data_IF_629276698454
#
_entry.id   IF_629276698454
#
_cell.length_a   1.000
_cell.length_b   1.000
_cell.length_c   1.000
_cell.angle_alpha   90.00
_cell.angle_beta   90.00
_cell.angle_gamma   90.00
#
_symmetry.space_group_name_H-M   'P 1'
#
loop_
_entity.id
_entity.type
_entity.pdbx_description
1 polymer ?
#
# COMPACT_ATOMS: atom_id res chain seq x y z
N UNK A 1 8.50 -0.53 5.09
CA UNK A 1 8.92 -2.13 4.40
C UNK A 1 8.32 -3.15 4.36
N UNK A 2 7.14 -3.38 5.17
CA UNK A 2 6.07 -4.37 5.06
C UNK A 2 5.35 -3.34 4.06
N UNK A 3 4.36 -1.67 4.40
CA UNK A 3 3.62 -1.15 3.98
C UNK A 3 4.00 -0.19 3.24
N UNK A 4 5.56 -0.79 2.27
CA UNK A 4 6.00 -0.09 1.39
C UNK A 4 6.51 -0.73 0.09
N UNK A 5 6.23 -1.76 0.26
CA UNK A 5 6.63 -2.54 -0.91
C UNK A 5 5.07 -3.20 -1.03
N UNK A 6 3.82 -3.73 0.01
CA UNK A 6 2.62 -3.28 -0.66
C UNK A 6 2.05 -2.60 -1.07
N UNK A 7 2.34 -1.44 -0.60
CA UNK A 7 1.71 0.05 -1.67
C UNK A 7 2.42 -0.23 -3.21
N UNK A 8 3.69 -0.46 -3.33
CA UNK A 8 4.05 -0.48 -4.94
C UNK A 8 3.19 -1.46 -5.47
N UNK A 9 3.06 -2.88 -5.32
CA UNK A 9 2.44 -3.97 -5.39
C UNK A 9 0.77 -3.91 -5.56
N UNK A 10 -0.05 -3.12 -4.89
CA UNK A 10 -1.26 -2.58 -5.00
C UNK A 10 -1.15 -1.29 -6.06
N UNK A 11 -0.51 0.27 -5.76
CA UNK A 11 -0.48 1.36 -6.77
C UNK A 11 0.21 0.23 -8.44
N UNK A 12 1.07 -0.56 -8.84
CA UNK A 12 1.12 -1.42 -9.75
C UNK A 12 0.18 -2.23 -10.68
N UNK A 13 -0.61 -3.00 -9.76
CA UNK A 13 -1.60 -3.66 -10.00
C UNK A 13 -2.89 -2.70 -10.46
N UNK A 14 -3.12 -2.07 -9.40
CA UNK A 14 -4.21 -0.36 -10.22
C UNK A 14 -4.23 0.23 -10.83
N UNK A 15 -2.62 0.74 -11.30
CA UNK A 15 -2.59 1.30 -12.60
C UNK A 15 -2.48 0.83 -13.94
N UNK A 16 -2.50 -0.88 -14.12
CA UNK A 16 -1.65 -1.35 -15.23
C UNK A 16 -3.73 -1.92 -15.26
N UNK A 17 -4.63 -2.06 -14.34
CA UNK A 17 -5.93 -3.06 -14.82
C UNK A 17 -6.78 -1.51 -15.68
N UNK A 18 -6.25 -0.15 -14.73
CA UNK A 18 -7.71 0.89 -15.05
C UNK A 18 -6.79 1.18 -16.74
N UNK A 19 -5.82 1.38 -16.71
CA UNK A 19 -5.73 2.39 -18.05
C UNK A 19 -5.70 1.20 -19.46
N UNK A 20 -5.30 -0.23 -18.92
CA UNK A 20 -5.63 -0.90 -20.46
C UNK A 20 -7.12 -1.13 -20.76
N UNK A 21 -8.35 -1.47 -19.90
CA UNK A 21 -9.50 -2.43 -19.36
C UNK A 21 -10.45 -1.20 -20.29
N UNK A 22 -10.28 0.22 -20.51
CA UNK A 22 -11.44 1.41 -20.37
C UNK A 22 -11.67 2.14 -21.46
N UNK A 23 -10.55 2.06 -22.20
CA UNK A 23 -10.16 3.23 -23.53
C UNK A 23 -10.68 2.64 -24.13
N UNK A 24 -11.58 1.68 -24.70
CA UNK A 24 -12.03 1.23 -26.03
C UNK A 24 -13.54 0.69 -26.83
N UNK A 25 -13.89 0.67 -25.44
CA UNK A 25 -15.51 0.35 -25.52
C UNK A 25 -16.69 1.19 -24.71
N UNK A 26 -17.56 1.62 -25.47
CA UNK A 26 -18.50 2.21 -25.51
C UNK A 26 -18.97 3.33 -24.90
N UNK A 27 -18.94 4.55 -25.72
CA UNK A 27 -19.62 5.56 -25.67
C UNK A 27 -21.42 5.82 -26.21
N UNK A 28 -22.50 5.26 -25.38
CA UNK A 28 -23.51 5.25 -26.06
C UNK A 28 -24.65 5.87 -24.84
N UNK A 29 -24.89 7.32 -25.12
CA UNK A 29 -25.69 8.08 -23.65
C UNK A 29 -27.00 7.47 -23.87
N UNK A 30 -27.31 7.62 -22.45
CA UNK A 30 -28.49 7.44 -21.91
C UNK A 30 -29.19 8.01 -21.00
N UNK A 31 -30.02 9.28 -21.04
CA UNK A 31 -30.42 10.61 -20.41
C UNK A 31 -31.64 9.76 -19.19
N UNK A 32 -31.52 9.88 -18.47
CA UNK A 32 -32.71 9.50 -17.01
C UNK A 32 -32.67 10.83 -16.33
N UNK A 33 -33.71 11.59 -16.14
CA UNK A 33 -34.36 12.42 -15.10
C UNK A 33 -34.59 11.79 -13.58
N UNK A 34 -33.78 12.76 -12.85
CA UNK A 34 -33.99 12.47 -11.42
C UNK A 34 -34.74 13.86 -10.60
N UNK A 35 -35.45 13.05 -9.98
CA UNK A 35 -36.27 13.90 -9.17
C UNK A 35 -35.92 13.65 -7.63
N UNK A 36 -35.93 14.96 -6.97
CA UNK A 36 -35.60 15.45 -5.55
C UNK A 36 -36.15 15.23 -4.30
N UNK A 37 -35.83 14.99 -3.16
CA UNK A 37 -36.46 14.24 -1.99
C UNK A 37 -36.20 15.43 -1.21
N UNK A 38 -37.71 15.02 0.11
CA UNK A 38 -38.16 15.75 1.40
C UNK A 38 -37.15 15.89 2.38
N UNK A 39 -37.21 17.31 3.00
CA UNK A 39 -36.71 17.33 4.43
C UNK A 39 -37.12 16.85 5.24
N UNK A 40 -36.63 16.24 6.60
CA UNK A 40 -36.80 15.71 7.70
C UNK A 40 -36.07 16.05 8.78
N UNK A 41 -36.36 16.52 10.00
CA UNK A 41 -35.84 17.34 11.29
C UNK A 41 -35.18 16.46 12.26
N UNK A 42 -34.03 17.38 13.09
CA UNK A 42 -33.54 17.47 14.52
C UNK A 42 -34.65 16.35 15.27
N UNK A 43 -33.40 15.98 16.15
CA UNK A 43 -33.54 15.75 17.29
C UNK A 43 -32.45 15.77 18.23
N UNK A 44 -32.41 16.47 19.57
CA UNK A 44 -31.67 17.07 20.64
C UNK A 44 -31.02 15.27 22.00
N UNK A 45 -30.10 15.86 22.79
CA UNK A 45 -29.57 15.24 23.90
C UNK A 45 -29.56 14.02 23.53
N UNK A 46 -28.21 13.29 25.08
CA UNK A 46 -27.68 13.50 26.03
C UNK A 46 -26.40 13.28 26.53
N UNK A 47 -25.80 13.96 27.41
CA UNK A 47 -24.53 13.52 28.09
C UNK A 47 -24.79 12.69 29.35
N UNK A 48 -23.83 11.40 29.58
CA UNK A 48 -23.27 11.94 31.11
C UNK A 48 -21.51 12.20 31.16
N UNK A 49 -21.32 12.24 32.02
CA UNK A 49 -20.22 12.73 32.75
C UNK A 49 -19.90 11.40 33.71
N UNK A 50 -18.13 11.04 34.39
CA UNK A 50 -18.27 10.53 35.40
C UNK A 50 -17.47 9.61 35.47
N UNK A 51 -16.07 9.49 35.67
CA UNK A 51 -15.33 8.10 36.46
C UNK A 51 -13.74 8.96 36.72
N UNK A 52 -13.58 9.14 38.05
CA UNK A 52 -12.56 9.48 38.71
C UNK A 52 -11.70 8.52 38.48
N UNK A 53 -10.40 8.63 38.75
CA UNK A 53 -9.02 7.01 39.12
C UNK A 53 -8.29 7.92 40.34
N UNK A 54 -7.59 6.85 41.33
CA UNK A 54 -7.29 7.70 42.61
C UNK A 54 -5.54 7.66 42.65
N UNK A 55 -4.88 8.57 42.77
CA UNK A 55 -3.40 8.86 42.81
C UNK A 55 -3.05 8.17 44.61
N UNK A 56 -2.92 6.81 44.46
CA UNK A 56 -1.63 6.86 45.56
C UNK A 56 -0.50 5.67 45.51
N UNK A 57 0.60 6.18 45.53
CA UNK A 57 1.48 4.80 46.43
C UNK A 57 2.95 5.15 45.50
N UNK A 58 4.11 5.50 46.99
CA UNK A 58 5.12 5.59 46.73
C UNK A 58 5.71 4.37 47.31
N UNK A 59 7.60 4.73 47.31
CA UNK A 59 7.96 3.84 48.14
C UNK A 59 9.00 2.65 47.41
N UNK A 60 9.90 2.31 47.35
CA UNK A 60 11.15 0.84 47.07
C UNK A 60 12.23 1.32 46.66
N UNK A 61 13.01 1.90 47.33
CA UNK A 61 14.50 2.47 46.82
C UNK A 61 15.55 1.26 46.67
N UNK A 62 16.43 1.22 46.00
CA UNK A 62 17.75 0.89 46.03
C UNK A 62 18.08 -0.23 45.25
N UNK A 63 19.16 -0.39 44.33
CA UNK A 63 20.08 -1.29 44.10
C UNK A 63 20.87 -0.79 42.99
N UNK A 64 21.85 -0.06 43.22
CA UNK A 64 22.57 -0.05 42.15
C UNK A 64 23.84 -0.83 42.28
N UNK A 65 23.92 -1.71 41.38
CA UNK A 65 25.03 -2.41 41.10
C UNK A 65 25.48 -1.60 39.85
N UNK A 66 27.18 -1.78 40.09
CA UNK A 66 27.90 -1.18 39.04
C UNK A 66 28.96 -2.84 38.32
N UNK A 67 28.52 -2.58 37.39
CA UNK A 67 29.44 -3.54 36.38
C UNK A 67 28.35 -4.04 35.47
N UNK A 68 27.38 -3.66 34.91
CA UNK A 68 26.52 -4.12 33.34
C UNK A 68 27.58 -3.63 32.67
N UNK A 69 28.45 -4.04 31.77
CA UNK A 69 28.71 -3.37 30.42
C UNK A 69 27.72 -3.97 29.41
N UNK A 70 27.00 -2.96 29.42
CA UNK A 70 25.40 -3.33 28.65
C UNK A 70 26.19 -3.34 26.96
N UNK A 71 26.69 -4.70 26.12
CA UNK A 71 26.92 -4.36 24.84
C UNK A 71 26.36 -3.66 24.20
N UNK A 72 27.09 -2.92 23.83
CA UNK A 72 26.46 -1.43 23.02
C UNK A 72 26.40 -2.58 21.53
N UNK A 73 24.97 -2.60 21.92
CA UNK A 73 24.33 -3.49 20.49
C UNK A 73 24.33 -2.51 19.57
N UNK A 74 25.27 -2.65 18.43
CA UNK A 74 25.58 -1.68 17.39
C UNK A 74 24.80 -1.77 16.25
N UNK A 75 23.25 -1.05 16.52
CA UNK A 75 22.47 -1.17 15.90
C UNK A 75 22.98 -0.20 14.53
N UNK A 76 22.53 -1.23 13.73
CA UNK A 76 22.89 -1.17 11.96
C UNK A 76 22.25 0.05 11.47
N UNK A 77 22.57 1.00 11.02
CA UNK A 77 21.66 2.35 10.80
C UNK A 77 20.42 1.90 9.96
N UNK A 78 19.15 2.15 10.29
CA UNK A 78 17.74 1.44 9.96
C UNK A 78 17.91 2.10 8.32
N UNK A 79 18.53 3.55 8.03
CA UNK A 79 18.65 3.72 6.78
C UNK A 79 19.81 2.76 5.85
N UNK A 80 20.73 1.62 5.99
CA UNK A 80 21.36 1.45 5.30
C UNK A 80 20.79 -0.29 5.05
N UNK A 81 19.88 -0.30 6.35
CA UNK A 81 18.63 -1.77 6.02
C UNK A 81 18.14 -1.09 4.96
N UNK A 82 17.38 -0.09 5.21
CA UNK A 82 16.30 0.30 3.62
C UNK A 82 16.76 0.35 2.59
N UNK A 83 18.35 0.71 1.94
CA UNK A 83 18.80 1.31 0.59
C UNK A 83 19.15 -0.13 0.50
N UNK A 84 19.93 -1.33 1.24
CA UNK A 84 20.17 -2.69 0.75
C UNK A 84 18.41 -3.23 0.28
N UNK A 85 17.03 -3.04 0.87
CA UNK A 85 16.34 -3.35 0.75
C UNK A 85 15.22 -2.79 -1.05
N UNK A 86 15.81 -1.58 -1.02
CA UNK A 86 15.58 -0.95 -2.37
C UNK A 86 16.44 -1.53 -3.53
N UNK A 87 17.45 -1.63 -3.30
CA UNK A 87 18.72 -1.98 -3.84
C UNK A 87 18.60 -3.61 -4.63
N UNK A 88 18.14 -4.51 -3.08
CA UNK A 88 17.25 -5.90 -3.76
C UNK A 88 16.22 -6.03 -4.43
N UNK A 89 15.29 -5.16 -4.46
CA UNK A 89 14.11 -4.64 -5.09
C UNK A 89 14.82 -4.38 -6.66
N UNK A 90 15.87 -3.52 -6.98
CA UNK A 90 15.79 -2.94 -8.33
C UNK A 90 16.97 -4.01 -9.00
N UNK A 91 17.37 -4.76 -8.44
CA UNK A 91 18.00 -6.10 -8.98
C UNK A 91 17.19 -7.12 -8.85
N UNK A 92 15.98 -7.24 -8.13
CA UNK A 92 15.38 -8.33 -8.67
C UNK A 92 14.02 -8.08 -10.25
N UNK A 93 13.93 -6.40 -10.30
CA UNK A 93 13.14 -5.47 -11.14
C UNK A 93 14.01 -6.09 -13.04
N UNK A 94 15.32 -5.93 -12.72
CA UNK A 94 16.80 -5.72 -13.72
C UNK A 94 16.55 -7.03 -13.74
N UNK A 95 16.80 -8.02 -13.30
CA UNK A 95 16.70 -9.70 -13.71
C UNK A 95 15.30 -10.28 -14.02
N UNK A 96 14.47 -9.50 -13.77
CA UNK A 96 12.90 -10.03 -14.03
C UNK A 96 12.84 -9.19 -16.00
N UNK A 97 13.25 -7.99 -16.16
CA UNK A 97 13.15 -7.80 -17.24
C UNK A 97 14.54 -8.28 -18.33
N UNK A 98 15.25 -8.90 -17.57
CA UNK A 98 16.51 -9.88 -18.53
C UNK A 98 15.74 -10.88 -19.01
N UNK A 99 15.29 -11.72 -18.03
CA UNK A 99 14.18 -13.04 -17.99
C UNK A 99 13.19 -12.48 -19.40
N UNK A 100 12.56 -11.84 -18.98
CA UNK A 100 11.57 -11.39 -20.27
C UNK A 100 11.88 -11.34 -21.53
N UNK A 101 13.02 -10.76 -21.81
CA UNK A 101 13.98 -10.19 -23.27
C UNK A 101 14.32 -11.58 -23.53
N UNK A 102 14.67 -12.98 -22.75
CA UNK A 102 15.38 -13.88 -23.06
C UNK A 102 14.29 -15.06 -23.37
N UNK A 103 13.18 -14.99 -22.26
CA UNK A 103 12.35 -15.83 -22.08
C UNK A 103 12.06 -16.74 -23.66
N UNK A 104 11.34 -15.76 -24.97
CA UNK A 104 10.91 -16.48 -25.74
C UNK A 104 11.57 -17.23 -26.71
N UNK A 105 13.38 -16.94 -26.46
CA UNK A 105 14.44 -17.33 -26.77
C UNK A 105 14.61 -19.15 -26.77
N UNK A 106 14.04 -19.16 -25.45
CA UNK A 106 14.33 -20.41 -24.46
C UNK A 106 13.02 -21.30 -24.84
N UNK A 107 13.96 -22.54 -25.48
CA UNK A 107 12.39 -23.93 -25.47
C UNK A 107 11.93 -24.23 -24.26
N UNK A 108 10.63 -24.97 -24.30
CA UNK A 108 9.92 -25.44 -23.08
C UNK A 108 11.00 -26.07 -22.17
N UNK A 109 12.16 -26.66 -22.17
CA UNK A 109 12.90 -27.50 -21.55
C UNK A 109 14.05 -26.25 -20.23
N UNK A 110 13.97 -25.58 -21.51
CA UNK A 110 14.78 -24.47 -20.44
C UNK A 110 13.63 -23.43 -19.67
N UNK A 111 13.12 -23.53 -19.95
CA UNK A 111 11.91 -22.64 -19.01
C UNK A 111 11.68 -23.40 -17.85
N UNK A 112 11.35 -24.74 -18.29
CA UNK A 112 10.85 -26.10 -17.19
C UNK A 112 11.99 -25.76 -16.15
N UNK A 113 13.53 -26.07 -16.37
CA UNK A 113 14.85 -26.35 -15.88
C UNK A 113 15.34 -24.85 -15.05
N UNK A 114 14.99 -23.55 -15.95
CA UNK A 114 15.40 -22.53 -15.08
C UNK A 114 14.22 -22.32 -13.77
N UNK A 115 13.42 -22.54 -14.14
CA UNK A 115 11.96 -22.77 -13.14
C UNK A 115 12.33 -23.15 -11.46
N UNK A 116 12.25 -25.22 -12.35
CA UNK A 116 12.16 -25.74 -11.18
C UNK A 116 13.83 -25.47 -10.62
N UNK A 117 14.93 -25.27 -11.27
CA UNK A 117 16.14 -24.98 -10.85
C UNK A 117 16.34 -23.95 -9.87
N UNK A 118 15.73 -22.60 -9.96
CA UNK A 118 15.22 -21.65 -9.08
C UNK A 118 14.47 -21.94 -7.92
N UNK A 119 13.16 -22.57 -8.29
CA UNK A 119 12.29 -23.18 -6.84
C UNK A 119 12.87 -24.12 -6.03
N UNK A 120 14.06 -24.98 -6.82
CA UNK A 120 14.16 -26.27 -5.96
C UNK A 120 16.05 -25.69 -5.18
N UNK A 121 16.86 -24.36 -5.72
CA UNK A 121 17.70 -24.61 -5.72
C UNK A 121 17.68 -23.52 -4.40
N UNK A 122 16.37 -22.21 -4.54
CA UNK A 122 15.99 -21.26 -3.31
C UNK A 122 15.69 -22.17 -2.16
N UNK A 123 14.68 -23.06 -1.82
CA UNK A 123 14.38 -24.01 -1.08
C UNK A 123 15.57 -24.50 -0.74
N UNK A 124 16.19 -25.16 -0.93
CA UNK A 124 17.44 -26.14 -0.26
C UNK A 124 18.31 -25.02 0.14
N UNK A 125 18.58 -24.13 -0.55
CA UNK A 125 19.67 -22.86 0.21
C UNK A 125 19.02 -22.99 1.54
N UNK A 126 17.85 -22.31 1.26
CA UNK A 126 17.27 -21.61 2.73
C UNK A 126 17.15 -22.93 3.69
N UNK A 127 17.10 -24.06 3.64
CA UNK A 127 17.10 -25.61 4.40
C UNK A 127 18.43 -25.55 4.82
N UNK A 128 19.28 -25.43 3.96
CA UNK A 128 20.37 -25.47 4.75
C UNK A 128 20.92 -24.54 5.77
N UNK A 129 20.46 -23.41 5.58
CA UNK A 129 20.72 -22.05 6.69
C UNK A 129 20.57 -22.61 7.82
N UNK A 130 21.70 -22.68 9.01
CA UNK A 130 21.68 -23.34 10.10
C UNK A 130 21.35 -21.22 11.22
N UNK A 131 19.54 -21.13 11.80
CA UNK A 131 19.15 -20.05 12.07
C UNK A 131 19.42 -19.55 13.59
N UNK A 132 20.17 -20.72 14.21
CA UNK A 132 20.21 -20.63 15.91
C UNK A 132 20.50 -19.31 16.29
N UNK A 133 21.78 -19.12 16.00
CA UNK A 133 21.65 -17.62 16.49
C UNK A 133 21.89 -16.23 15.66
N UNK A 134 22.06 -16.00 14.22
CA UNK A 134 22.02 -14.63 13.76
C UNK A 134 20.56 -14.44 13.26
N UNK A 135 19.86 -13.06 13.71
CA UNK A 135 18.95 -13.02 13.30
C UNK A 135 18.85 -12.46 11.58
N UNK A 136 19.80 -11.94 11.38
CA UNK A 136 20.31 -11.76 9.42
C UNK A 136 19.50 -12.55 8.84
N UNK A 137 20.48 -14.04 9.28
CA UNK A 137 20.33 -15.44 8.74
C UNK A 137 18.67 -15.75 8.30
N UNK A 138 18.11 -15.99 9.32
CA UNK A 138 16.20 -15.68 9.52
C UNK A 138 15.47 -15.26 8.39
N UNK A 139 16.38 -13.66 8.65
CA UNK A 139 15.09 -12.99 7.36
C UNK A 139 15.41 -13.41 6.09
N UNK A 140 17.15 -13.95 5.97
CA UNK A 140 17.44 -14.24 4.62
C UNK A 140 16.83 -15.65 4.08
N UNK A 141 17.00 -16.26 4.81
CA UNK A 141 16.15 -18.18 4.88
C UNK A 141 14.83 -17.21 4.46
N UNK A 142 13.95 -16.81 4.86
CA UNK A 142 12.70 -16.36 4.55
C UNK A 142 12.59 -15.51 3.60
N UNK A 143 13.60 -14.45 2.97
CA UNK A 143 13.67 -14.01 1.30
C UNK A 143 14.00 -15.02 0.78
N UNK A 144 14.44 -16.24 0.96
CA UNK A 144 14.74 -17.16 0.07
C UNK A 144 13.74 -18.36 -0.37
N UNK A 145 12.95 -18.75 0.93
CA UNK A 145 11.83 -19.44 1.01
C UNK A 145 10.54 -18.18 -0.32
N UNK A 146 10.46 -17.57 0.83
CA UNK A 146 9.58 -16.36 -0.56
C UNK A 146 10.10 -16.88 -2.07
N UNK A 147 11.19 -16.52 -2.55
CA UNK A 147 11.91 -16.74 -3.71
C UNK A 147 11.32 -18.00 -4.34
N UNK A 148 11.51 -19.14 -3.40
CA UNK A 148 11.60 -20.29 -4.15
C UNK A 148 9.99 -20.34 -4.13
N UNK A 149 8.88 -20.06 -3.33
CA UNK A 149 7.46 -19.97 -3.61
C UNK A 149 7.32 -18.77 -5.19
N UNK A 150 7.72 -17.89 -5.51
CA UNK A 150 7.92 -17.33 -6.80
C UNK A 150 8.40 -18.49 -7.18
N UNK A 151 9.69 -19.44 -7.53
CA UNK A 151 10.07 -19.62 -8.69
C UNK A 151 8.77 -20.83 -9.07
N UNK A 152 8.02 -21.60 -7.76
CA UNK A 152 7.57 -22.47 -7.56
C UNK A 152 6.05 -22.11 -8.72
N UNK A 153 5.99 -21.11 -8.07
CA UNK A 153 4.27 -20.16 -9.31
C UNK A 153 4.90 -20.00 -10.93
N UNK A 154 6.20 -19.40 -11.09
CA UNK A 154 6.41 -19.98 -12.38
C UNK A 154 6.69 -21.17 -13.00
N UNK A 155 7.34 -21.96 -12.55
CA UNK A 155 7.39 -23.33 -12.68
C UNK A 155 5.64 -23.61 -13.35
N UNK A 156 5.09 -23.90 -11.84
CA UNK A 156 3.60 -24.37 -12.47
C UNK A 156 2.78 -23.62 -13.65
N UNK A 157 3.13 -22.39 -13.68
CA UNK A 157 2.80 -21.52 -15.08
C UNK A 157 2.94 -22.00 -16.43
N UNK A 158 4.96 -22.54 -16.34
CA UNK A 158 5.69 -22.83 -17.55
C UNK A 158 4.57 -24.06 -18.15
N UNK A 159 4.65 -24.90 -16.85
CA UNK A 159 3.58 -26.23 -16.88
C UNK A 159 2.47 -26.22 -17.58
N UNK A 160 1.28 -25.16 -17.36
CA UNK A 160 0.37 -24.95 -18.01
C UNK A 160 0.07 -24.34 -19.43
N UNK A 161 1.24 -23.45 -19.61
CA UNK A 161 1.44 -23.09 -20.99
C UNK A 161 1.81 -23.83 -21.85
N UNK A 162 3.20 -24.31 -21.49
CA UNK A 162 4.13 -25.18 -22.17
C UNK A 162 4.04 -27.07 -22.36
N UNK A 163 3.83 -26.90 -21.58
CA UNK A 163 2.81 -29.06 -21.31
C UNK A 163 1.43 -29.09 -21.38
N UNK A 164 0.21 -27.98 -20.91
CA UNK A 164 -0.90 -28.07 -21.33
C UNK A 164 -1.32 -27.91 -22.04
N UNK A 165 -0.47 -26.94 -23.46
CA UNK A 165 -0.90 -25.45 -24.03
C UNK A 165 -2.35 -24.80 -23.90
N UNK A 166 -2.01 -24.88 -22.66
CA UNK A 166 -3.47 -23.48 -22.38
C UNK A 166 -2.82 -21.98 -22.29
N UNK A 167 -3.05 -21.34 -23.27
CA UNK A 167 -3.44 -19.85 -23.08
C UNK A 167 -4.26 -18.81 -22.44
N UNK A 168 -5.17 -19.52 -21.73
CA UNK A 168 -6.36 -18.61 -20.90
C UNK A 168 -5.34 -18.07 -19.74
N UNK A 169 -5.66 -16.57 -19.63
CA UNK A 169 -4.85 -16.31 -18.80
C UNK A 169 -5.66 -16.71 -17.45
N UNK A 170 -6.97 -16.89 -17.21
CA UNK A 170 -7.56 -17.60 -16.00
C UNK A 170 -6.74 -18.94 -15.29
N UNK A 171 -6.84 -19.68 -16.31
CA UNK A 171 -6.12 -21.03 -15.88
C UNK A 171 -4.24 -20.76 -15.73
N UNK A 172 -4.05 -19.52 -16.11
CA UNK A 172 -2.37 -19.54 -15.81
C UNK A 172 -2.57 -18.99 -14.69
N UNK A 173 -3.43 -17.72 -14.44
CA UNK A 173 -3.25 -17.06 -13.02
C UNK A 173 -3.42 -18.16 -12.01
N UNK A 174 -4.60 -19.25 -12.37
CA UNK A 174 -4.89 -19.78 -11.44
C UNK A 174 -3.63 -21.04 -10.83
N UNK A 175 -3.31 -21.58 -11.89
CA UNK A 175 -2.05 -22.38 -11.72
C UNK A 175 -1.25 -21.62 -10.35
N UNK A 176 -0.37 -20.35 -11.46
CA UNK A 176 0.65 -19.71 -10.30
C UNK A 176 0.13 -19.11 -9.17
N UNK A 177 -0.76 -18.80 -8.89
CA UNK A 177 -1.06 -17.95 -7.84
C UNK A 177 -1.48 -19.48 -6.47
N UNK A 178 -2.02 -20.24 -7.25
CA UNK A 178 -2.50 -21.28 -6.03
C UNK A 178 -1.10 -22.35 -5.96
N UNK A 179 -0.21 -22.35 -7.01
CA UNK A 179 1.10 -23.17 -6.43
C UNK A 179 1.68 -22.25 -5.21
N UNK A 180 2.02 -20.84 -5.32
CA UNK A 180 2.45 -19.98 -4.77
C UNK A 180 2.04 -20.11 -3.47
N UNK A 181 0.65 -20.13 -3.44
CA UNK A 181 -0.14 -19.90 -2.39
C UNK A 181 0.18 -21.26 -1.53
N UNK A 182 0.15 -22.58 -1.94
CA UNK A 182 0.05 -23.68 -1.35
C UNK A 182 1.48 -23.79 -0.66
N UNK A 183 2.73 -23.40 -1.22
CA UNK A 183 3.79 -23.17 -0.65
C UNK A 183 4.36 -22.48 0.13
N UNK A 184 3.47 -21.07 0.45
CA UNK A 184 3.68 -20.27 1.04
C UNK A 184 3.19 -20.51 2.34
N UNK A 185 1.53 -21.39 2.35
CA UNK A 185 0.71 -22.25 3.63
C UNK A 185 1.61 -23.18 4.12
N UNK A 186 2.39 -23.83 3.54
CA UNK A 186 2.71 -25.18 4.05
C UNK A 186 3.92 -24.76 4.71
N UNK A 187 5.00 -23.41 4.12
CA UNK A 187 5.96 -23.21 5.27
C UNK A 187 5.77 -22.63 6.17
N UNK A 188 4.22 -21.75 6.12
CA UNK A 188 4.00 -20.89 7.44
C UNK A 188 3.17 -21.85 8.24
N UNK A 189 2.39 -22.81 8.53
CA UNK A 189 2.37 -24.02 8.97
C UNK A 189 1.92 -23.46 10.59
N UNK A 190 1.48 -22.54 10.29
CA UNK A 190 0.93 -21.42 11.88
C UNK A 190 2.34 -21.37 12.64
N UNK A 191 3.59 -21.03 12.08
CA UNK A 191 4.69 -20.80 12.82
C UNK A 191 5.05 -19.11 12.52
N UNK A 192 5.43 -18.35 13.31
CA UNK A 192 6.52 -17.00 13.15
C UNK A 192 7.11 -16.47 12.35
N UNK A 193 6.35 -16.83 10.82
CA UNK A 193 7.20 -16.71 9.71
C UNK A 193 6.42 -15.74 8.77
N UNK A 194 6.28 -14.06 9.08
CA UNK A 194 5.62 -13.50 8.77
C UNK A 194 5.75 -12.87 7.06
N UNK A 195 6.87 -13.35 6.25
CA UNK A 195 6.52 -13.13 4.78
C UNK A 195 5.76 -14.33 4.54
N UNK A 196 6.05 -15.38 5.15
CA UNK A 196 4.97 -16.29 4.60
C UNK A 196 3.60 -16.74 4.88
N UNK A 197 3.44 -15.97 5.88
CA UNK A 197 2.12 -15.73 6.22
C UNK A 197 1.68 -14.50 5.06
N UNK A 198 2.30 -13.88 5.11
CA UNK A 198 2.02 -12.49 3.55
C UNK A 198 1.68 -13.00 2.75
N UNK A 199 2.94 -13.93 2.24
CA UNK A 199 2.42 -14.57 0.74
C UNK A 199 0.99 -15.42 0.66
N UNK A 200 0.89 -16.76 2.17
CA UNK A 200 -0.04 -17.69 2.06
C UNK A 200 -1.47 -16.61 1.49
N UNK A 201 -1.54 -15.27 2.24
CA UNK A 201 -2.92 -14.48 2.40
C UNK A 201 -2.60 -13.82 0.69
N UNK A 202 -1.64 -13.26 0.50
CA UNK A 202 -1.78 -12.61 -1.29
C UNK A 202 -2.49 -13.81 -1.67
N UNK A 203 -1.80 -14.66 -2.09
CA UNK A 203 -1.72 -15.82 -3.18
C UNK A 203 -3.26 -16.58 -2.98
N UNK A 204 -3.83 -16.67 -1.79
CA UNK A 204 -5.13 -17.37 -1.47
C UNK A 204 -5.96 -16.88 -1.92
N UNK A 205 -6.00 -15.36 -1.96
CA UNK A 205 -6.63 -13.99 -1.93
C UNK A 205 -6.48 -14.02 -3.89
N UNK A 206 -5.26 -13.66 -4.42
CA UNK A 206 -5.43 -14.10 -5.88
C UNK A 206 -5.94 -15.29 -6.65
N UNK A 207 -5.59 -16.47 -6.07
CA UNK A 207 -6.23 -17.48 -6.30
C UNK A 207 -7.58 -17.72 -6.49
N UNK A 208 -8.54 -17.32 -4.97
CA UNK A 208 -9.49 -17.45 -4.89
C UNK A 208 -10.44 -16.33 -5.91
N UNK A 209 -9.43 -15.48 -6.12
CA UNK A 209 -10.57 -14.47 -6.88
C UNK A 209 -10.73 -14.82 -8.40
N UNK A 210 -9.18 -15.64 -8.74
CA UNK A 210 -9.29 -16.59 -10.33
C UNK A 210 -9.83 -17.64 -10.27
N UNK A 211 -10.03 -18.46 -9.31
CA UNK A 211 -11.45 -19.80 -9.24
C UNK A 211 -12.80 -19.00 -9.44
N UNK A 212 -13.01 -17.76 -8.47
CA UNK A 212 -14.31 -17.51 -8.81
C UNK A 212 -14.74 -16.45 -9.77
N UNK A 213 -13.86 -15.97 -10.34
CA UNK A 213 -14.13 -15.49 -11.68
C UNK A 213 -14.08 -16.39 -13.14
N UNK A 214 -14.00 -17.47 -12.45
CA UNK A 214 -13.76 -18.61 -13.73
C UNK A 214 -15.17 -18.89 -13.65
N UNK A 215 -15.87 -19.51 -13.12
CA UNK A 215 -16.79 -20.08 -12.45
C UNK A 215 -18.60 -18.27 -12.58
N UNK A 216 -18.00 -17.68 -11.77
CA UNK A 216 -18.88 -16.38 -11.53
C UNK A 216 -18.87 -15.34 -11.86
N UNK A 217 -18.04 -14.36 -12.51
CA UNK A 217 -17.34 -13.46 -13.52
C UNK A 217 -17.18 -12.01 -11.85
N UNK A 218 -16.69 -10.78 -12.49
CA UNK A 218 -15.78 -10.12 -11.64
C UNK A 218 -16.29 -10.08 -10.20
N UNK A 219 -17.62 -9.61 -10.13
CA UNK A 219 -18.78 -8.89 -9.07
C UNK A 219 -18.46 -9.90 -7.90
N UNK A 220 -19.26 -11.23 -8.15
CA UNK A 220 -18.80 -12.35 -7.19
C UNK A 220 -17.36 -12.43 -6.65
N UNK A 221 -16.53 -12.42 -7.62
CA UNK A 221 -15.09 -12.63 -7.50
C UNK A 221 -14.52 -11.53 -6.48
N UNK A 222 -14.76 -10.67 -6.82
CA UNK A 222 -14.73 -9.29 -5.61
C UNK A 222 -15.19 -9.61 -4.40
N UNK A 223 -16.48 -10.19 -4.02
CA UNK A 223 -17.20 -10.20 -2.85
C UNK A 223 -16.48 -11.65 -2.55
N UNK A 224 -16.01 -12.64 -2.79
CA UNK A 224 -14.86 -13.28 -2.17
C UNK A 224 -13.83 -12.69 -1.49
N UNK A 225 -12.80 -12.01 -2.64
CA UNK A 225 -12.10 -11.34 -2.03
C UNK A 225 -12.18 -10.73 -1.33
N UNK A 226 -13.30 -9.52 -1.19
CA UNK A 226 -14.20 -8.65 0.52
C UNK A 226 -14.10 -9.62 1.41
N UNK A 227 -14.74 -10.24 1.53
CA UNK A 227 -14.94 -11.45 2.95
C UNK A 227 -14.00 -12.52 3.27
N UNK A 228 -13.16 -12.60 2.52
CA UNK A 228 -11.76 -12.89 2.69
C UNK A 228 -10.59 -12.10 2.88
N UNK A 229 -10.41 -11.06 2.53
CA UNK A 229 -9.71 -10.20 3.61
C UNK A 229 -10.54 -9.51 5.11
N UNK A 230 -11.58 -9.57 4.85
CA UNK A 230 -12.34 -9.20 5.72
C UNK A 230 -12.70 -10.17 7.04
N UNK A 231 -12.40 -11.63 6.90
CA UNK A 231 -12.33 -12.61 8.02
C UNK A 231 -10.49 -13.17 8.41
N UNK A 232 -9.47 -11.83 7.68
CA UNK A 232 -8.28 -12.20 8.30
C UNK A 232 -8.63 -11.04 8.83
N UNK A 233 -9.04 -9.45 8.31
CA UNK A 233 -9.10 -8.97 9.76
C UNK A 233 -9.42 -9.34 11.20
N UNK A 234 -10.73 -9.52 10.97
CA UNK A 234 -11.65 -9.93 12.10
C UNK A 234 -10.77 -11.27 12.72
N UNK A 235 -10.12 -12.27 12.17
CA UNK A 235 -9.13 -13.50 12.57
C UNK A 235 -8.17 -12.61 13.81
N UNK A 236 -7.36 -11.47 13.30
CA UNK A 236 -6.34 -10.75 13.23
C UNK A 236 -6.71 -9.89 14.75
N UNK A 237 -8.03 -8.98 14.55
CA UNK A 237 -8.43 -8.09 15.91
C UNK A 237 -8.89 -9.72 17.26
N UNK A 238 -8.92 -10.78 17.17
CA UNK A 238 -8.92 -11.64 17.90
C UNK A 238 -7.85 -12.73 18.34
N UNK A 239 -7.25 -12.30 17.67
CA UNK A 239 -5.99 -12.84 18.27
C UNK A 239 -5.97 -14.50 17.60
N UNK A 240 -6.84 -14.84 16.80
CA UNK A 240 -6.97 -16.26 16.03
C UNK A 240 -5.55 -16.56 15.82
N UNK A 241 -5.00 -15.48 15.35
CA UNK A 241 -3.84 -16.31 14.06
C UNK A 241 -2.25 -15.47 14.78
N UNK A 242 -1.20 -16.14 14.65
CA UNK A 242 0.09 -16.39 15.12
C UNK A 242 0.60 -14.95 15.04
N UNK A 243 0.45 -14.35 13.78
CA UNK A 243 0.99 -12.97 13.77
C UNK A 243 -0.55 -11.77 13.56
N UNK A 244 -1.11 -11.61 14.03
CA UNK A 244 -2.13 -10.43 14.25
C UNK A 244 -1.92 -9.24 13.17
N UNK A 245 -1.17 -8.84 13.43
CA UNK A 245 -0.91 -7.57 12.74
C UNK A 245 -0.57 -7.74 11.30
N UNK A 246 0.01 -8.46 10.80
CA UNK A 246 -0.03 -9.23 9.63
C UNK A 246 -1.12 -9.21 8.28
N UNK A 247 -1.86 -10.41 9.56
CA UNK A 247 -3.13 -10.78 8.81
C UNK A 247 -4.27 -9.42 9.21
N UNK A 248 -4.20 -8.29 9.89
CA UNK A 248 -4.94 -7.39 9.43
C UNK A 248 -4.37 -6.38 8.30
N UNK A 249 -2.96 -6.39 8.63
CA UNK A 249 -2.51 -5.51 7.36
C UNK A 249 -2.84 -6.40 5.97
N UNK A 250 -2.65 -7.45 5.48
CA UNK A 250 -2.81 -8.07 4.32
C UNK A 250 -5.02 -8.12 4.32
N UNK A 251 -5.16 -8.70 5.08
CA UNK A 251 -6.52 -8.77 5.35
C UNK A 251 -7.49 -7.16 4.80
N UNK A 252 -7.09 -6.18 5.28
CA UNK A 252 -7.20 -4.88 5.11
C UNK A 252 -7.45 -4.66 3.62
N UNK A 253 -5.93 -5.28 3.07
CA UNK A 253 -5.41 -4.78 1.21
C UNK A 253 -6.09 -5.60 0.60
N UNK A 254 -6.39 -6.87 0.91
CA UNK A 254 -7.47 -7.53 0.11
C UNK A 254 -8.86 -7.56 0.19
N UNK A 255 -9.88 -7.12 1.55
CA UNK A 255 -10.87 -6.39 1.57
C UNK A 255 -10.77 -5.46 0.62
N UNK A 256 -9.90 -4.13 0.70
CA UNK A 256 -10.09 -2.89 -0.10
C UNK A 256 -10.01 -3.70 -1.72
N UNK A 257 -9.24 -3.92 -2.05
CA UNK A 257 -9.32 -4.50 -3.43
C UNK A 257 -10.41 -5.20 -4.03
N UNK A 258 -11.07 -6.56 -3.05
CA UNK A 258 -11.99 -6.88 -3.66
C UNK A 258 -13.71 -6.28 -3.28
N UNK A 259 -13.46 -5.10 -3.15
CA UNK A 259 -14.31 -4.26 -3.29
C UNK A 259 -14.06 -2.91 -4.92
N UNK A 260 -12.86 -2.86 -5.33
CA UNK A 260 -12.38 -2.45 -6.52
C UNK A 260 -12.59 -3.73 -7.83
N UNK A 261 -12.62 -4.97 -7.01
CA UNK A 261 -13.37 -5.91 -8.23
C UNK A 261 -15.06 -5.73 -8.22
N UNK A 262 -15.62 -5.39 -6.92
CA UNK A 262 -17.04 -5.47 -7.48
C UNK A 262 -17.35 -4.13 -7.87
N UNK A 263 -16.63 -2.97 -7.98
CA UNK A 263 -16.32 -1.86 -8.88
C UNK A 263 -16.56 -2.44 -10.32
N UNK A 264 -15.69 -3.21 -10.62
CA UNK A 264 -15.85 -3.60 -12.18
C UNK A 264 -16.53 -3.71 -12.94
N UNK A 265 -18.17 -4.85 -12.08
CA UNK A 265 -19.19 -5.23 -12.18
C UNK A 265 -20.11 -4.51 -12.08
N UNK A 266 -20.16 -3.96 -10.54
CA UNK A 266 -21.25 -3.17 -10.17
C UNK A 266 -20.64 -1.81 -9.90
N UNK A 267 -20.67 -1.29 -10.43
CA UNK A 267 -20.06 0.10 -10.23
C UNK A 267 -20.81 0.66 -8.78
N UNK A 268 -21.92 0.97 -8.99
CA UNK A 268 -22.73 1.61 -7.84
C UNK A 268 -22.50 1.09 -6.54
N UNK A 269 -22.41 -0.29 -6.31
CA UNK A 269 -22.51 -0.89 -5.26
C UNK A 269 -21.51 -1.08 -4.97
N UNK A 270 -20.08 -1.71 -5.80
CA UNK A 270 -18.93 -1.51 -5.11
C UNK A 270 -18.32 -0.70 -4.79
N UNK A 271 -18.99 0.98 -4.87
CA UNK A 271 -18.36 2.62 -5.14
C UNK A 271 -18.70 2.12 -3.50
N UNK A 272 -20.09 1.79 -2.90
CA UNK A 272 -20.42 1.85 -1.56
C UNK A 272 -19.79 1.43 -0.73
N UNK A 273 -19.65 0.05 -1.25
CA UNK A 273 -18.65 -1.10 -0.44
C UNK A 273 -17.37 -0.86 0.02
N UNK A 274 -16.50 -0.38 -1.10
CA UNK A 274 -15.29 0.61 -1.04
C UNK A 274 -15.29 1.62 0.22
N UNK A 275 -16.05 2.43 -0.35
CA UNK A 275 -15.96 3.83 0.83
C UNK A 275 -16.72 2.94 2.29
N UNK A 276 -17.21 2.79 2.32
CA UNK A 276 -17.63 1.15 3.67
C UNK A 276 -16.65 0.71 4.21
N UNK A 277 -15.64 -0.04 3.36
CA UNK A 277 -14.51 -0.92 4.03
C UNK A 277 -13.52 -0.05 4.59
N UNK A 278 -13.37 1.24 4.05
CA UNK A 278 -12.35 2.44 3.97
C UNK A 278 -13.16 2.73 5.74
N UNK A 279 -14.10 3.70 5.74
CA UNK A 279 -14.57 3.86 7.07
C UNK A 279 -14.27 2.89 8.49
N UNK A 280 -14.68 1.39 7.82
CA UNK A 280 -14.59 0.13 8.62
C UNK A 280 -13.18 0.09 9.10
N UNK A 281 -12.59 0.41 8.70
CA UNK A 281 -10.92 -0.01 8.46
C UNK A 281 -10.42 1.78 9.01
N UNK A 282 -11.24 2.63 9.12
CA UNK A 282 -10.63 3.90 10.32
C UNK A 282 -11.57 3.72 11.54
N UNK A 283 -12.73 3.04 11.81
CA UNK A 283 -13.22 3.18 13.01
C UNK A 283 -12.21 2.47 14.04
N UNK A 284 -11.58 1.42 13.63
CA UNK A 284 -10.79 0.89 14.96
C UNK A 284 -9.60 1.79 15.53
N UNK A 285 -9.05 2.57 14.93
CA UNK A 285 -8.44 3.79 14.67
C UNK A 285 -9.01 4.79 15.79
N UNK A 286 -10.29 5.09 15.30
CA UNK A 286 -10.88 6.35 16.29
C UNK A 286 -11.26 5.91 17.57
N UNK A 287 -11.99 4.49 17.74
CA UNK A 287 -12.17 3.48 18.81
C UNK A 287 -11.79 3.27 19.58
N UNK A 288 -11.21 3.98 20.78
CA UNK A 288 -10.04 3.07 21.98
C UNK A 288 -10.33 1.92 22.41
N UNK A 289 -9.69 1.02 22.30
CA UNK A 289 -9.89 -0.56 23.15
C UNK A 289 -10.80 -1.80 21.94
N UNK A 290 -10.77 -1.27 20.64
CA UNK A 290 -11.24 -2.23 19.39
C UNK A 290 -9.60 -2.94 19.40
N UNK A 291 -8.13 -2.16 19.00
CA UNK A 291 -6.85 -2.96 19.11
C UNK A 291 -6.22 -2.94 20.49
N UNK A 292 -5.56 -3.89 20.17
CA UNK A 292 -5.24 -4.33 22.12
C UNK A 292 -3.60 -2.99 21.76
N UNK A 293 -3.20 -2.94 20.38
CA UNK A 293 -1.79 -2.52 20.11
C UNK A 293 -2.31 -0.61 19.49
N UNK A 294 -1.25 0.30 20.29
CA UNK A 294 -1.24 1.40 19.83
C UNK A 294 -0.90 1.32 17.94
N UNK A 295 0.18 0.59 17.64
CA UNK A 295 0.78 0.21 16.38
C UNK A 295 -0.36 0.38 15.54
N UNK A 296 -1.44 -0.66 15.72
CA UNK A 296 -2.37 -1.14 15.04
C UNK A 296 -3.25 -0.24 14.49
N UNK A 297 -4.14 0.60 16.05
CA UNK A 297 -4.18 1.73 15.72
C UNK A 297 -3.55 2.64 14.76
N UNK A 298 -2.61 3.07 14.38
CA UNK A 298 -2.04 3.87 13.47
C UNK A 298 -1.94 3.11 12.15
N UNK A 299 -1.41 1.92 12.01
CA UNK A 299 -1.99 1.05 10.47
C UNK A 299 -3.19 1.15 10.03
N UNK A 300 -4.50 0.75 10.86
CA UNK A 300 -5.47 0.77 10.28
C UNK A 300 -6.22 2.18 9.94
N UNK A 301 -5.22 3.16 10.62
CA UNK A 301 -6.02 4.70 10.58
C UNK A 301 -5.41 4.93 8.89
N UNK A 302 -3.99 4.62 9.34
CA UNK A 302 -3.30 4.68 7.64
C UNK A 302 -3.88 4.47 6.96
N UNK A 303 -3.95 3.01 6.49
CA UNK A 303 -5.40 1.96 5.65
C UNK A 303 -6.40 2.67 5.27
N UNK A 304 -7.16 2.90 6.23
CA UNK A 304 -8.30 3.08 6.33
C UNK A 304 -8.51 4.57 5.37
N UNK A 305 -7.57 5.42 6.05
CA UNK A 305 -7.91 6.91 5.28
C UNK A 305 -7.05 6.92 3.81
N UNK A 306 -6.05 5.86 3.52
CA UNK A 306 -5.36 5.90 1.94
C UNK A 306 -6.85 5.48 1.37
N UNK A 307 -7.48 4.56 1.77
CA UNK A 307 -8.68 4.08 1.02
C UNK A 307 -9.62 4.65 0.81
N UNK A 308 -9.84 5.58 1.92
CA UNK A 308 -10.80 6.70 1.53
C UNK A 308 -10.67 7.76 0.84
N UNK A 309 -9.26 8.24 0.35
CA UNK A 309 -9.00 8.94 -0.13
C UNK A 309 -9.02 8.54 -1.47
N UNK A 310 -8.75 7.20 -1.80
CA UNK A 310 -9.13 6.63 -3.17
C UNK A 310 -10.19 6.22 -3.63
N UNK A 311 -11.15 5.93 -2.91
CA UNK A 311 -12.61 5.50 -3.25
C UNK A 311 -13.29 7.06 -3.47
N UNK A 312 -14.16 7.81 -2.18
CA UNK A 312 -14.52 8.99 -2.50
C UNK A 312 -14.85 9.52 -3.47
N UNK A 313 -13.52 10.11 -3.98
CA UNK A 313 -13.73 10.60 -5.30
C UNK A 313 -14.39 10.12 -6.42
N UNK A 314 -14.45 8.54 -6.89
CA UNK A 314 -14.83 7.61 -7.60
C UNK A 314 -16.18 7.69 -7.12
N UNK A 315 -16.75 7.40 -6.06
CA UNK A 315 -18.53 7.50 -5.30
C UNK A 315 -18.60 8.74 -5.65
N UNK A 316 -17.83 9.73 -5.28
CA UNK A 316 -18.79 11.39 -5.42
C UNK A 316 -18.98 11.25 -7.21
N UNK A 317 -18.04 11.06 -7.86
CA UNK A 317 -18.21 11.55 -9.37
C UNK A 317 -18.96 10.40 -10.14
N UNK A 318 -19.45 9.25 -9.50
CA UNK A 318 -20.24 8.46 -9.61
C UNK A 318 -21.54 9.03 -9.50
N UNK A 319 -22.02 9.16 -8.20
CA UNK A 319 -23.50 9.90 -8.02
C UNK A 319 -23.50 11.32 -8.05
N UNK A 320 -22.67 12.08 -8.75
CA UNK A 320 -22.95 13.43 -8.86
C UNK A 320 -22.91 13.84 -10.22
N UNK A 321 -23.27 12.52 -11.01
CA UNK A 321 -23.27 12.67 -12.36
C UNK A 321 -22.17 12.50 -13.10
N UNK A 322 -20.91 12.64 -12.99
CA UNK A 322 -19.78 13.21 -13.64
C UNK A 322 -19.06 14.47 -13.40
N UNK A 323 -19.48 15.10 -12.60
CA UNK A 323 -19.11 16.51 -11.87
C UNK A 323 -17.76 16.24 -11.77
N UNK A 324 -16.64 15.95 -12.10
CA UNK A 324 -15.09 15.78 -11.92
C UNK A 324 -14.71 16.99 -11.49
N UNK A 325 -14.41 17.77 -11.66
CA UNK A 325 -14.06 19.03 -11.85
C UNK A 325 -14.52 19.44 -9.79
N UNK A 326 -15.68 19.21 -9.73
CA UNK A 326 -16.59 20.07 -8.84
C UNK A 326 -15.97 19.06 -7.55
N UNK A 327 -15.72 17.60 -7.73
CA UNK A 327 -15.64 16.74 -7.05
C UNK A 327 -14.35 16.68 -6.40
N UNK A 328 -12.93 16.73 -7.49
CA UNK A 328 -12.20 16.89 -7.43
C UNK A 328 -11.30 18.25 -6.59
N UNK A 329 -12.21 19.66 -6.69
CA UNK A 329 -11.92 20.96 -5.66
C UNK A 329 -12.63 20.55 -4.75
N UNK A 330 -13.91 19.90 -4.65
CA UNK A 330 -14.18 19.21 -3.41
C UNK A 330 -12.93 18.34 -2.61
N UNK A 331 -12.45 17.30 -3.11
CA UNK A 331 -11.75 16.44 -2.57
C UNK A 331 -10.67 17.53 -1.99
N UNK A 332 -9.79 18.23 -2.66
CA UNK A 332 -8.68 19.15 -2.90
C UNK A 332 -9.19 19.68 -1.40
N UNK A 333 -10.19 20.44 -1.31
CA UNK A 333 -10.39 21.69 -0.19
C UNK A 333 -9.97 20.79 0.99
N UNK A 334 -10.91 19.38 1.01
CA UNK A 334 -10.86 18.77 2.22
C UNK A 334 -9.31 18.25 2.48
N UNK A 335 -8.79 17.57 1.84
CA UNK A 335 -7.40 17.61 2.08
C UNK A 335 -6.59 18.69 2.16
N UNK A 336 -6.60 20.18 2.09
CA UNK A 336 -6.00 21.05 2.19
C UNK A 336 -6.70 21.55 3.88
N UNK A 337 -7.86 21.03 4.47
CA UNK A 337 -8.09 21.57 5.71
C UNK A 337 -7.56 20.53 6.72
N UNK A 338 -7.76 18.96 6.13
CA UNK A 338 -7.22 17.94 6.96
C UNK A 338 -5.42 18.41 6.98
N UNK A 339 -4.95 18.67 5.73
CA UNK A 339 -3.17 18.91 6.03
C UNK A 339 -3.33 19.83 6.95
N UNK A 340 -3.40 21.09 6.98
CA UNK A 340 -3.89 22.15 8.00
C UNK A 340 -3.98 21.89 9.49
N UNK A 341 -5.25 21.25 9.48
CA UNK A 341 -5.23 20.50 11.43
C UNK A 341 -4.20 19.95 11.52
N UNK A 342 -3.58 18.76 10.59
CA UNK A 342 -2.64 18.26 10.84
C UNK A 342 -0.82 18.98 11.33
N UNK A 343 -0.71 19.94 10.34
CA UNK A 343 0.12 21.30 10.62
C UNK A 343 0.26 22.16 11.36
N UNK A 344 -1.12 21.93 12.35
CA UNK A 344 -1.03 22.94 13.47
C UNK A 344 -1.36 22.22 14.63
N UNK A 345 -0.96 20.64 14.50
CA UNK A 345 -1.35 19.80 15.66
C UNK A 345 -2.65 19.92 16.35
N UNK A 346 -4.09 20.45 15.71
CA UNK A 346 -5.35 19.82 16.11
C UNK A 346 -5.76 18.97 16.45
N UNK A 347 -5.30 17.72 15.60
CA UNK A 347 -5.73 16.40 15.54
C UNK A 347 -4.90 15.64 16.91
N UNK A 348 -4.98 14.79 16.98
CA UNK A 348 -4.19 13.80 18.21
C UNK A 348 -3.42 13.18 17.15
N UNK A 349 -3.32 12.50 15.84
CA UNK A 349 -2.37 11.81 15.20
C UNK A 349 -2.14 12.86 14.32
N UNK A 350 -0.96 14.05 14.27
CA UNK A 350 -0.67 15.17 12.73
C UNK A 350 -0.32 14.73 11.98
N UNK A 351 0.60 13.84 12.39
CA UNK A 351 1.21 12.81 11.16
C UNK A 351 0.48 12.02 10.18
N UNK A 352 -0.43 11.46 10.86
CA UNK A 352 -2.03 10.51 10.14
C UNK A 352 -2.33 11.89 9.12
N UNK A 353 -2.67 12.77 9.88
CA UNK A 353 -4.13 13.73 9.36
C UNK A 353 -2.87 14.35 8.29
N UNK A 354 -1.09 15.12 8.50
CA UNK A 354 -0.70 15.65 7.68
C UNK A 354 -0.74 14.32 5.90
N UNK A 355 -0.19 13.01 6.07
CA UNK A 355 -0.42 11.87 5.03
C UNK A 355 -1.64 12.00 4.52
N UNK A 356 -2.73 11.94 5.04
CA UNK A 356 -4.31 12.18 4.30
C UNK A 356 -4.17 13.04 3.37
N UNK A 357 -3.91 14.47 4.17
CA UNK A 357 -4.51 15.68 3.41
C UNK A 357 -3.79 16.01 2.55
N UNK A 358 -2.10 15.52 2.36
CA UNK A 358 -1.06 15.84 1.25
C UNK A 358 -1.63 14.39 0.13
N UNK A 359 -2.18 12.74 0.27
CA UNK A 359 -2.86 12.48 -0.62
C UNK A 359 -3.89 13.08 -1.55
N UNK A 360 -4.91 13.47 -0.40
CA UNK A 360 -6.15 13.98 -0.64
C UNK A 360 -5.90 15.24 -1.78
N UNK A 361 -4.87 15.90 -1.21
CA UNK A 361 -4.82 17.08 -2.43
C UNK A 361 -4.30 16.66 -3.89
N UNK A 362 -3.34 15.37 -4.11
CA UNK A 362 -3.28 15.20 -5.28
C UNK A 362 -3.86 14.42 -5.63
N UNK A 363 -4.71 13.22 -5.04
CA UNK A 363 -5.59 13.37 -6.03
C UNK A 363 -7.17 13.87 -6.28
N UNK A 364 -7.18 14.60 -5.61
CA UNK A 364 -8.28 16.25 -5.78
C UNK A 364 -7.90 16.55 -7.53
N UNK A 365 -6.91 16.73 -7.19
CA UNK A 365 -6.14 17.24 -8.45
C UNK A 365 -6.05 16.18 -9.80
N UNK A 366 -5.83 14.73 -9.39
CA UNK A 366 -6.05 14.29 -10.81
C UNK A 366 -7.28 13.76 -10.82
N UNK A 367 -8.35 14.29 -9.95
CA UNK A 367 -10.15 14.10 -10.06
C UNK A 367 -10.58 14.59 -11.35
N UNK A 368 -10.08 16.28 -11.28
CA UNK A 368 -10.60 17.46 -11.69
C UNK A 368 -10.47 17.23 -13.08
N UNK A 369 -9.15 15.98 -13.59
CA UNK A 369 -8.93 15.76 -15.15
C UNK A 369 -9.63 15.21 -15.93
N UNK A 370 -10.83 14.13 -15.18
CA UNK A 370 -11.90 13.35 -15.22
C UNK A 370 -12.91 14.06 -16.49
N UNK A 371 -13.14 15.34 -16.34
CA UNK A 371 -13.83 16.18 -16.85
C UNK A 371 -12.90 17.46 -18.26
N UNK A 372 -12.14 17.77 -17.71
CA UNK A 372 -11.25 18.37 -18.51
C UNK A 372 -9.56 17.69 -18.55
N UNK A 373 -9.21 17.12 -19.45
CA UNK A 373 -8.11 16.80 -19.29
C UNK A 373 -6.48 18.00 -19.20
N UNK A 374 -7.08 18.70 -19.61
CA UNK A 374 -5.95 20.06 -19.59
C UNK A 374 -6.06 21.06 -18.39
N UNK A 375 -6.79 20.89 -17.64
CA UNK A 375 -6.84 21.66 -16.20
C UNK A 375 -6.12 20.62 -14.91
N UNK A 376 -6.30 19.04 -14.74
CA UNK A 376 -5.97 18.44 -14.45
C UNK A 376 -4.02 18.54 -14.23
N UNK A 377 -3.48 17.97 -15.31
CA UNK A 377 -1.75 18.53 -15.25
C UNK A 377 -1.31 19.52 -14.77
N UNK A 378 -1.74 20.36 -14.71
CA UNK A 378 -1.37 21.91 -14.31
C UNK A 378 -1.82 21.91 -12.65
N UNK A 379 -3.15 21.63 -12.35
CA UNK A 379 -3.63 21.54 -11.19
C UNK A 379 -2.45 20.59 -10.26
N UNK A 380 -2.63 19.96 -11.01
CA UNK A 380 -1.95 18.92 -10.00
C UNK A 380 -0.24 19.37 -9.93
N UNK A 381 0.35 19.91 -10.80
CA UNK A 381 1.42 20.49 -10.44
C UNK A 381 1.58 21.40 -9.87
N UNK A 382 0.71 22.77 -9.70
CA UNK A 382 0.89 24.03 -9.09
C UNK A 382 0.67 22.83 -7.92
N UNK A 383 -0.28 21.69 -7.63
CA UNK A 383 -0.28 21.31 -5.74
C UNK A 383 0.82 20.87 -5.87
N UNK A 384 1.60 20.07 -6.52
CA UNK A 384 2.60 19.36 -5.85
C UNK A 384 3.94 20.42 -5.47
N UNK A 385 4.11 21.27 -6.78
CA UNK A 385 5.15 22.50 -6.34
C UNK A 385 5.04 23.21 -4.89
N UNK A 386 3.28 22.93 -4.73
CA UNK A 386 2.65 23.91 -3.36
C UNK A 386 3.41 23.02 -2.05
N UNK A 387 3.29 21.86 -2.15
CA UNK A 387 3.61 20.76 -0.76
C UNK A 387 5.02 20.66 -0.67
N UNK A 388 5.93 20.59 -2.17
CA UNK A 388 7.69 20.72 -2.39
C UNK A 388 7.41 22.22 -1.50
N UNK A 389 6.95 23.02 -1.68
CA UNK A 389 7.51 24.47 -0.64
C UNK A 389 7.05 24.67 0.55
N UNK A 390 6.02 24.00 1.06
CA UNK A 390 5.54 23.75 2.61
C UNK A 390 6.38 22.78 3.14
N UNK A 391 7.22 21.87 2.16
CA UNK A 391 7.67 20.85 3.07
C UNK A 391 9.45 21.63 3.45
N UNK A 392 9.87 23.03 2.87
CA UNK A 392 10.69 23.38 3.36
C UNK A 392 11.15 24.32 4.34
N UNK A 393 9.73 24.25 5.15
CA UNK A 393 9.23 24.86 6.78
C UNK A 393 9.57 23.71 7.70
N UNK A 394 10.70 24.21 8.82
CA UNK A 394 10.84 23.08 9.67
C UNK A 394 9.76 22.38 10.24
N UNK A 395 9.78 20.86 10.51
CA UNK A 395 8.79 19.94 10.97
C UNK A 395 7.88 19.26 9.68
N UNK A 396 7.96 19.38 8.44
CA UNK A 396 7.32 19.35 7.25
C UNK A 396 7.96 18.75 6.43
N UNK A 397 8.99 18.44 6.60
CA UNK A 397 9.91 17.48 5.65
C UNK A 397 9.45 16.48 4.82
N UNK A 398 8.32 15.76 5.39
CA UNK A 398 7.73 15.09 5.02
C UNK A 398 6.77 15.40 3.58
N UNK A 399 6.03 16.36 3.69
CA UNK A 399 5.31 17.19 2.61
C UNK A 399 6.13 17.34 1.17
N UNK A 400 7.48 17.21 1.19
CA UNK A 400 8.87 17.14 0.00
C UNK A 400 8.65 16.02 -0.55
N UNK A 401 8.56 14.79 0.35
CA UNK A 401 8.65 13.65 -0.30
C UNK A 401 7.16 13.53 -1.18
N UNK A 402 5.92 14.13 -0.72
CA UNK A 402 4.37 14.20 -1.53
C UNK A 402 4.27 14.78 -2.60
N UNK A 403 5.17 16.29 -2.21
CA UNK A 403 5.49 16.81 -3.66
C UNK A 403 6.31 16.46 -4.86
N UNK A 404 7.52 15.96 -4.54
CA UNK A 404 8.05 15.16 -5.85
C UNK A 404 7.27 14.41 -6.00
N UNK A 405 6.96 13.01 -5.17
CA UNK A 405 6.40 11.93 -5.80
C UNK A 405 5.36 12.25 -6.69
N UNK A 406 4.53 13.85 -6.42
CA UNK A 406 3.34 14.07 -7.10
C UNK A 406 3.87 14.55 -8.21
N UNK A 407 4.73 15.73 -8.09
CA UNK A 407 6.22 15.95 -9.58
C UNK A 407 6.27 14.57 -10.33
N UNK A 408 6.81 13.61 -9.85
CA UNK A 408 7.10 12.40 -10.98
C UNK A 408 5.86 11.90 -11.37
N UNK A 409 4.31 12.36 -11.04
CA UNK A 409 3.17 11.44 -11.33
C UNK A 409 2.53 12.75 -12.76
N UNK A 410 2.52 14.23 -12.33
CA UNK A 410 2.39 14.92 -13.06
C UNK A 410 3.07 15.62 -14.57
N UNK A 411 4.29 15.53 -13.78
CA UNK A 411 5.64 15.96 -15.02
C UNK A 411 5.17 14.97 -16.38
N UNK A 412 5.44 14.10 -16.48
CA UNK A 412 5.03 12.85 -18.14
C UNK A 412 3.39 13.13 -18.30
N UNK A 413 2.63 13.15 -17.53
CA UNK A 413 1.40 13.59 -17.92
C UNK A 413 1.41 14.71 -18.23
N UNK A 414 1.71 15.32 -17.78
CA UNK A 414 1.58 17.67 -18.66
C UNK A 414 2.17 16.85 -20.15
N UNK A 415 3.03 16.59 -19.99
CA UNK A 415 4.30 16.75 -21.13
C UNK A 415 3.31 15.59 -22.29
N UNK A 416 3.04 14.39 -22.07
CA UNK A 416 2.30 14.09 -22.84
C UNK A 416 1.15 14.83 -23.02
N UNK A 417 -0.05 15.18 -22.69
CA UNK A 417 -0.94 15.89 -22.86
C UNK A 417 -1.16 17.62 -23.61
N UNK A 418 -0.02 18.22 -23.33
CA UNK A 418 0.42 19.10 -24.01
C UNK A 418 1.89 19.05 -25.53
N UNK A 419 2.46 18.30 -25.36
CA UNK A 419 3.26 17.70 -26.24
C UNK A 419 3.11 16.72 -27.23
N UNK A 420 1.55 16.25 -27.65
CA UNK A 420 1.51 14.89 -28.37
C UNK A 420 2.98 14.91 -29.65
N UNK A 421 3.65 13.89 -29.93
CA UNK A 421 4.91 13.57 -31.12
C UNK A 421 5.34 12.98 -30.69
N UNK A 422 5.33 11.76 -31.72
CA UNK A 422 6.27 10.10 -32.07
C UNK A 422 7.29 10.02 -31.62
N UNK A 423 8.36 11.22 -31.59
CA UNK A 423 9.66 11.32 -30.92
C UNK A 423 10.03 11.64 -29.79
N UNK A 424 9.51 12.01 -28.75
CA UNK A 424 9.23 12.29 -27.59
C UNK A 424 9.51 11.88 -26.39
N UNK A 425 8.58 10.23 -26.41
CA UNK A 425 8.98 9.41 -25.33
C UNK A 425 10.31 8.95 -25.04
N UNK A 426 11.34 9.05 -25.54
CA UNK A 426 12.39 8.99 -25.28
C UNK A 426 13.08 10.32 -24.12
N UNK A 427 13.27 11.06 -24.27
CA UNK A 427 13.23 12.34 -23.87
C UNK A 427 12.48 12.39 -22.64
N UNK A 428 11.27 11.93 -22.87
CA UNK A 428 9.91 11.73 -21.08
C UNK A 428 10.82 10.66 -20.35
N UNK A 429 11.43 9.87 -20.78
CA UNK A 429 11.85 8.30 -19.73
C UNK A 429 13.22 9.46 -19.71
N UNK A 430 14.10 9.92 -20.30
CA UNK A 430 15.18 10.82 -19.94
C UNK A 430 15.17 11.41 -18.90
N UNK A 431 14.54 12.27 -19.33
CA UNK A 431 13.60 13.65 -18.29
C UNK A 431 13.44 12.94 -16.54
N UNK A 432 12.35 12.01 -16.89
CA UNK A 432 12.04 11.36 -15.81
C UNK A 432 12.78 10.54 -14.51
N UNK A 433 13.52 9.93 -15.76
CA UNK A 433 14.99 9.24 -15.16
C UNK A 433 15.85 10.03 -14.25
N UNK A 434 16.53 11.19 -14.73
CA UNK A 434 16.88 12.61 -14.36
C UNK A 434 16.17 13.28 -12.93
N UNK A 435 15.23 13.06 -13.12
CA UNK A 435 14.10 13.82 -11.78
C UNK A 435 14.35 12.93 -10.83
N UNK A 436 14.12 11.14 -10.90
CA UNK A 436 14.28 10.34 -10.11
C UNK A 436 15.15 10.56 -9.63
N UNK A 437 16.68 10.45 -10.46
CA UNK A 437 17.79 11.02 -9.82
C UNK A 437 17.95 12.06 -8.95
N UNK A 438 17.59 13.29 -9.19
CA UNK A 438 17.55 14.52 -8.52
C UNK A 438 16.82 14.58 -7.36
N UNK A 439 15.71 13.43 -6.95
CA UNK A 439 14.71 13.05 -6.20
C UNK A 439 15.55 12.43 -5.56
N UNK A 440 16.35 11.14 -5.49
CA UNK A 440 16.98 10.52 -4.75
C UNK A 440 17.91 11.49 -4.03
N UNK A 441 18.89 11.86 -4.79
CA UNK A 441 20.21 12.94 -4.57
C UNK A 441 19.83 14.16 -2.92
N UNK A 442 18.35 14.37 -3.21
CA UNK A 442 17.95 15.44 -2.62
C UNK A 442 17.31 14.76 -0.84
N UNK A 443 16.71 13.42 -1.35
CA UNK A 443 16.63 12.61 -0.12
C UNK A 443 17.54 12.10 0.53
N UNK A 444 18.84 11.50 0.01
CA UNK A 444 20.02 11.12 0.53
C UNK A 444 20.09 12.14 1.41
N UNK A 445 20.45 13.47 0.74
CA UNK A 445 21.38 15.20 1.26
C UNK A 445 20.31 15.40 2.59
N UNK A 446 18.90 15.24 1.95
CA UNK A 446 18.12 15.82 3.46
C UNK A 446 18.00 14.55 4.87
N UNK A 447 18.14 13.50 4.42
CA UNK A 447 18.28 12.24 5.78
C UNK A 447 18.81 13.13 6.62
N UNK A 448 20.05 13.30 6.45
CA UNK A 448 20.97 14.37 7.84
C UNK A 448 20.22 15.49 8.57
N UNK A 449 19.68 16.07 8.22
CA UNK A 449 18.46 16.90 8.57
C UNK A 449 17.41 16.59 9.34
N UNK A 450 16.84 15.35 8.83
CA UNK A 450 15.69 14.43 9.51
C UNK A 450 16.24 13.65 10.52
N UNK A 451 17.34 13.35 10.62
CA UNK A 451 18.14 12.72 11.82
C UNK A 451 18.36 13.48 12.85
N UNK A 452 18.45 14.69 12.88
CA UNK A 452 18.78 15.47 13.72
C UNK A 452 17.48 15.70 14.92
N UNK A 453 16.01 16.20 13.87
CA UNK A 453 14.93 16.53 14.12
C UNK A 453 14.32 15.36 14.55
N UNK A 454 14.60 14.10 14.73
CA UNK A 454 13.79 12.87 15.22
C UNK A 454 14.30 12.31 16.49
N UNK A 455 16.24 12.74 16.04
CA UNK A 455 16.98 12.35 16.80
C UNK A 455 16.49 12.39 18.59
N UNK A 456 16.85 11.32 19.41
CA UNK A 456 16.17 11.12 20.68
C UNK A 456 16.76 12.97 21.78
N UNK A 457 15.83 13.75 21.61
CA UNK A 457 16.40 14.79 22.67
C UNK A 457 17.15 13.99 24.01
N UNK A 458 18.42 14.42 23.92
CA UNK A 458 19.00 14.52 25.29
C UNK A 458 18.01 15.79 26.39
N UNK A 459 17.54 15.63 26.86
CA UNK A 459 17.07 16.45 28.37
C UNK A 459 18.14 16.04 28.83
N UNK A 460 18.99 16.87 28.93
CA UNK A 460 20.07 17.71 29.91
C UNK A 460 19.25 17.09 31.38
N UNK A 461 19.68 15.99 31.56
CA UNK A 461 19.36 15.76 33.30
C UNK A 461 19.75 16.59 33.85
N UNK A 462 18.89 18.02 34.66
CA UNK A 462 19.34 19.17 34.94
C UNK A 462 19.56 18.06 36.28
N UNK A 463 20.95 18.42 36.73
CA UNK A 463 21.49 18.16 38.28
C UNK A 463 20.40 19.33 39.25
N UNK A 464 19.49 19.10 39.67
CA UNK A 464 18.70 19.71 40.25
C UNK A 464 20.32 19.42 42.15
N UNK A 465 20.84 20.42 42.26
CA UNK A 465 21.30 19.96 43.43
C UNK A 465 20.87 20.81 44.81
#
# INVERSE_FOLDING_TARGET
MIALGLLLVIIGFGVAAVVMSRSEHHSTSTSTRATAPASGDSFLSTQPSLFAVPEDESVGTDISTPDDVVPLHRSVPVFAEALGYIGGVLVMVALGVIVQEYWSDLGAAGRLAISAGAAGGLFGIGALLTVERDPALRRLRAFLWLGSAAGTALLAGVIVVDLFDSRADRTITMAVSGAFALQCALLWRNRFRPLQQLGAIVGTAVFLGAVVDQFLHNGPAGVALWLFGAAFVVGGLRRAIVDPTIAEIAGAAVAFAGSAFIISEWMGFGEVVAVSTAWALVAPAMIRGITAERREQILFGIIGAVALVMTVPGVIGYFAFEAGIATGVVVWCCGAIILTAGARQWVRLPVVAQLVGAGALIIGAVVCGSQDSGFAPLFGLVTAIGLVALGTRPGLSIMSLFGSAALLINVPWAIHHFYPGRGRTPLLILASGLLILGVAVLLARSGTRIRKEVGPQHRPMGHAA
#
